data_IF_628229605693
#
_entry.id   IF_628229605693
#
_cell.length_a   1.000
_cell.length_b   1.000
_cell.length_c   1.000
_cell.angle_alpha   90.00
_cell.angle_beta   90.00
_cell.angle_gamma   90.00
#
_symmetry.space_group_name_H-M   'P 1'
#
loop_
_entity.id
_entity.type
_entity.pdbx_description
1 polymer ?
#
# COMPACT_ATOMS: atom_id res chain seq x y z
N UNK A 1 18.81 -23.98 12.45
CA UNK A 1 19.96 -23.52 11.49
C UNK A 1 19.73 -21.98 10.65
N UNK A 2 19.06 -21.27 11.29
CA UNK A 2 18.77 -20.08 10.59
C UNK A 2 19.36 -18.84 11.05
N UNK A 3 19.55 -17.87 10.70
CA UNK A 3 19.85 -16.35 10.91
C UNK A 3 18.99 -15.90 10.81
N UNK A 4 18.15 -14.82 12.03
CA UNK A 4 17.23 -14.19 11.82
C UNK A 4 17.09 -12.31 11.83
N UNK A 5 16.75 -11.76 10.59
CA UNK A 5 17.40 -10.66 10.51
C UNK A 5 15.11 -9.89 10.08
N UNK A 6 15.11 -9.04 11.12
CA UNK A 6 13.34 -8.48 10.91
C UNK A 6 13.26 -6.65 11.57
N UNK A 7 12.84 -6.31 10.87
CA UNK A 7 12.02 -4.95 10.77
C UNK A 7 11.22 -4.79 10.61
N UNK A 8 10.43 -3.35 11.18
CA UNK A 8 9.12 -3.02 10.42
C UNK A 8 9.03 -1.77 9.65
N UNK A 9 8.95 -1.83 8.38
CA UNK A 9 9.01 -1.04 7.26
C UNK A 9 7.92 -0.10 6.60
N UNK A 10 7.85 0.82 6.78
CA UNK A 10 6.75 1.54 6.22
C UNK A 10 6.80 1.78 4.89
N UNK A 11 6.08 1.77 3.89
CA UNK A 11 6.31 1.33 2.54
C UNK A 11 6.16 2.93 2.08
N UNK A 12 5.67 4.19 2.62
CA UNK A 12 5.63 5.39 2.08
C UNK A 12 6.31 6.00 1.01
N UNK A 13 7.50 5.48 1.31
CA UNK A 13 8.63 6.04 0.25
C UNK A 13 8.79 5.35 -0.70
N UNK A 14 7.96 4.24 -0.64
CA UNK A 14 8.02 3.93 -2.65
C UNK A 14 6.64 3.87 -2.91
N UNK A 15 5.77 4.12 -2.32
CA UNK A 15 4.03 3.89 -2.62
C UNK A 15 3.71 5.09 -1.69
N UNK A 16 2.40 5.44 -2.09
CA UNK A 16 1.41 6.72 -1.91
C UNK A 16 0.41 6.42 -0.35
N UNK A 17 1.13 5.30 -0.24
CA UNK A 17 0.54 4.63 1.21
C UNK A 17 1.59 4.77 2.73
N UNK A 18 0.57 4.60 3.83
CA UNK A 18 1.05 4.57 4.97
C UNK A 18 0.94 2.94 4.93
N UNK A 19 2.05 2.18 4.97
CA UNK A 19 1.35 0.59 5.00
C UNK A 19 2.96 0.31 5.99
N UNK A 20 3.06 -0.57 6.91
CA UNK A 20 3.62 -0.67 8.60
C UNK A 20 3.31 -1.87 8.10
N UNK A 21 5.12 -3.14 7.66
CA UNK A 21 4.75 -4.32 7.85
C UNK A 21 6.38 -4.78 8.74
N UNK A 22 5.97 -5.76 9.32
CA UNK A 22 7.08 -6.67 10.12
C UNK A 22 8.06 -7.79 8.36
N UNK A 23 8.88 -6.91 8.18
CA UNK A 23 9.64 -8.15 7.20
C UNK A 23 10.70 -8.94 7.87
N UNK A 24 10.87 -10.47 8.21
CA UNK A 24 12.02 -11.24 8.88
C UNK A 24 12.07 -12.37 7.64
N UNK A 25 13.21 -12.28 7.59
CA UNK A 25 14.35 -12.99 6.42
C UNK A 25 15.07 -14.20 7.03
N UNK A 26 15.11 -15.07 7.05
CA UNK A 26 15.66 -16.30 7.30
C UNK A 26 16.61 -16.64 6.55
N UNK A 27 18.33 -16.49 7.10
CA UNK A 27 19.32 -17.00 5.95
C UNK A 27 19.71 -18.49 6.54
N UNK A 28 20.03 -19.38 5.73
CA UNK A 28 20.73 -20.64 6.20
C UNK A 28 22.16 -20.40 6.60
N UNK A 29 22.47 -21.21 8.12
CA UNK A 29 23.78 -20.43 8.59
C UNK A 29 25.01 -20.91 7.31
N UNK A 30 24.72 -22.21 6.72
CA UNK A 30 25.56 -23.08 5.95
C UNK A 30 26.02 -22.19 4.73
N UNK A 31 25.32 -21.08 4.75
CA UNK A 31 25.68 -20.56 3.34
C UNK A 31 25.63 -18.65 3.91
N UNK A 32 25.77 -18.29 5.05
CA UNK A 32 25.40 -16.92 5.29
C UNK A 32 25.81 -17.09 6.76
N UNK A 33 27.36 -16.02 7.18
CA UNK A 33 27.41 -15.57 8.37
C UNK A 33 26.46 -14.55 8.74
N UNK A 34 26.35 -15.20 10.32
CA UNK A 34 25.65 -13.81 11.13
C UNK A 34 25.97 -12.23 11.21
N UNK A 35 27.15 -12.08 10.87
CA UNK A 35 28.26 -10.88 11.01
C UNK A 35 27.48 -9.81 9.67
N UNK A 36 27.47 -11.05 8.65
CA UNK A 36 27.01 -9.99 7.22
C UNK A 36 26.15 -9.93 7.04
N UNK A 37 24.95 -10.93 7.73
CA UNK A 37 23.47 -10.65 7.64
C UNK A 37 22.90 -9.51 8.43
N UNK A 38 23.81 -9.36 9.53
CA UNK A 38 23.39 -8.07 10.11
C UNK A 38 23.98 -6.83 9.48
N UNK A 39 25.46 -7.20 9.11
CA UNK A 39 25.54 -5.42 8.65
C UNK A 39 24.67 -5.13 7.33
N UNK A 40 24.94 -6.27 6.58
CA UNK A 40 24.02 -5.67 4.97
C UNK A 40 22.53 -5.14 5.47
N UNK A 41 22.01 -5.87 6.46
CA UNK A 41 20.21 -5.48 6.66
C UNK A 41 20.19 -4.14 7.52
N UNK A 42 21.10 -3.76 8.45
CA UNK A 42 21.28 -2.99 9.04
C UNK A 42 21.43 -1.38 8.30
N UNK A 43 22.25 -1.73 7.44
CA UNK A 43 23.14 -0.61 6.14
C UNK A 43 21.85 -0.49 5.27
N UNK A 44 20.71 -1.16 5.01
CA UNK A 44 19.49 -1.27 4.12
C UNK A 44 18.60 -0.83 5.30
N UNK A 45 18.50 -0.67 6.31
CA UNK A 45 17.56 0.19 7.19
C UNK A 45 18.40 1.31 7.33
N UNK A 46 19.45 1.45 8.16
CA UNK A 46 19.94 3.21 7.85
C UNK A 46 19.45 4.05 6.32
N UNK A 47 20.00 3.32 5.13
CA UNK A 47 19.15 4.02 3.81
C UNK A 47 17.68 4.31 3.69
N UNK A 48 17.15 3.15 4.77
CA UNK A 48 15.66 3.65 4.19
C UNK A 48 15.15 5.00 5.12
N UNK A 49 15.85 4.98 6.48
CA UNK A 49 16.08 5.85 7.16
C UNK A 49 16.02 7.43 6.54
N UNK A 50 17.08 7.45 5.89
CA UNK A 50 17.72 8.58 4.88
C UNK A 50 16.52 8.66 3.74
N UNK A 51 15.73 7.90 2.96
CA UNK A 51 14.80 7.56 2.02
C UNK A 51 13.57 8.20 3.11
N UNK A 52 13.23 7.55 4.18
CA UNK A 52 11.61 8.02 4.35
C UNK A 52 11.82 9.37 4.63
N UNK A 53 13.30 10.24 5.46
CA UNK A 53 12.80 11.76 5.30
C UNK A 53 13.31 12.59 3.92
N UNK A 54 13.28 12.29 3.19
CA UNK A 54 13.49 13.03 1.98
C UNK A 54 12.26 13.41 1.60
N UNK A 55 11.03 12.22 1.13
CA UNK A 55 9.71 12.46 0.08
C UNK A 55 8.68 11.27 0.80
N UNK A 56 7.83 12.05 1.35
CA UNK A 56 6.71 10.79 1.40
C UNK A 56 6.06 10.85 -0.25
N UNK A 57 5.83 9.52 -0.74
CA UNK A 57 5.33 9.45 -2.06
C UNK A 57 3.52 10.06 -1.72
N UNK A 58 3.00 11.21 -2.41
CA UNK A 58 1.66 11.91 -2.08
C UNK A 58 0.51 11.28 -3.50
N UNK A 59 -0.67 10.76 -2.73
CA UNK A 59 -1.53 10.39 -3.61
C UNK A 59 -1.76 10.42 -4.81
N UNK A 60 -1.66 12.08 -5.08
CA UNK A 60 -1.92 12.72 -6.52
C UNK A 60 -1.10 11.79 -7.76
N UNK A 61 -0.10 11.21 -7.42
CA UNK A 61 0.96 10.47 -8.35
C UNK A 61 0.25 8.98 -8.89
N UNK A 62 -1.03 8.97 -7.94
CA UNK A 62 -1.29 8.03 -8.56
C UNK A 62 -3.09 7.99 -9.17
N UNK A 63 -3.52 9.05 -8.42
CA UNK A 63 -5.13 9.26 -9.30
C UNK A 63 -5.51 9.41 -10.11
N UNK A 64 -6.47 8.28 -10.23
CA UNK A 64 -6.79 8.13 -11.78
C UNK A 64 -7.28 8.99 -12.38
N UNK A 65 -7.51 9.21 -13.48
CA UNK A 65 -8.59 10.15 -14.65
C UNK A 65 -9.11 9.88 -15.24
N UNK A 66 -9.83 8.69 -15.24
CA UNK A 66 -9.88 7.56 -16.11
C UNK A 66 -12.16 8.68 -15.85
N UNK A 67 -13.13 7.96 -17.43
CA UNK A 67 -14.30 9.02 -17.00
C UNK A 67 -15.41 8.29 -16.59
N UNK A 68 -15.02 6.49 -16.01
CA UNK A 68 -15.74 5.77 -15.24
C UNK A 68 -16.07 6.10 -13.78
N UNK A 69 -15.43 6.83 -13.46
CA UNK A 69 -15.31 6.93 -12.02
C UNK A 69 -16.67 6.87 -10.90
N UNK A 70 -17.79 7.15 -11.41
CA UNK A 70 -19.28 7.15 -11.16
C UNK A 70 -19.33 5.93 -10.65
N UNK A 71 -18.85 4.72 -10.93
CA UNK A 71 -19.12 3.31 -10.33
C UNK A 71 -18.61 2.89 -9.10
N UNK A 72 -17.48 3.73 -8.66
CA UNK A 72 -16.90 3.92 -7.32
C UNK A 72 -17.16 4.58 -6.49
N UNK A 73 -18.37 5.32 -6.49
CA UNK A 73 -19.12 6.16 -6.18
C UNK A 73 -20.16 5.38 -4.74
N UNK A 74 -19.73 5.64 -3.29
CA UNK A 74 -20.23 5.59 -2.15
C UNK A 74 -21.79 6.22 -2.32
N UNK A 75 -22.69 5.50 -1.64
CA UNK A 75 -24.24 5.79 -1.48
C UNK A 75 -24.30 6.58 -0.34
N UNK A 76 -25.19 7.98 -0.96
CA UNK A 76 -25.66 8.80 0.15
C UNK A 76 -25.93 8.41 1.81
N UNK A 77 -26.54 7.19 1.80
CA UNK A 77 -26.88 6.51 2.74
C UNK A 77 -25.65 6.13 3.62
N UNK A 78 -24.96 5.32 2.81
CA UNK A 78 -23.30 4.95 3.50
C UNK A 78 -23.02 6.26 3.31
N UNK A 79 -22.89 7.23 2.93
CA UNK A 79 -22.14 8.27 3.63
C UNK A 79 -22.45 8.90 5.05
N UNK A 80 -23.84 8.97 5.24
CA UNK A 80 -24.44 9.09 6.04
C UNK A 80 -24.10 8.30 7.17
N UNK A 81 -23.85 7.37 6.61
CA UNK A 81 -23.35 6.23 7.75
C UNK A 81 -22.25 6.37 8.92
N UNK A 82 -21.37 6.23 7.48
CA UNK A 82 -19.88 6.76 8.04
C UNK A 82 -19.68 7.99 8.54
N UNK A 83 -20.44 9.34 8.48
CA UNK A 83 -20.17 10.10 9.19
C UNK A 83 -20.77 10.07 10.52
N UNK A 84 -21.95 9.68 10.74
CA UNK A 84 -22.41 9.34 12.73
C UNK A 84 -21.60 8.28 12.79
N UNK A 85 -21.08 7.32 12.31
CA UNK A 85 -20.27 6.35 12.87
C UNK A 85 -18.99 6.87 13.47
N UNK A 86 -18.04 8.08 12.84
CA UNK A 86 -17.10 8.70 12.68
C UNK A 86 -17.16 9.69 14.15
N UNK A 87 -18.53 10.32 14.24
CA UNK A 87 -18.61 11.47 15.03
C UNK A 87 -18.90 10.31 16.54
N UNK A 88 -19.56 9.55 16.46
CA UNK A 88 -19.73 8.76 17.77
C UNK A 88 -18.77 8.49 18.05
N UNK A 89 -17.30 7.93 17.11
CA UNK A 89 -15.62 7.50 17.80
C UNK A 89 -14.81 8.48 18.57
N UNK A 90 -15.00 9.46 17.86
CA UNK A 90 -14.45 10.75 17.88
C UNK A 90 -15.16 11.72 19.76
N UNK A 91 -16.28 11.66 19.47
CA UNK A 91 -17.03 11.52 20.75
C UNK A 91 -16.54 10.61 22.12
N UNK A 92 -16.43 9.44 21.91
CA UNK A 92 -15.63 8.37 22.95
C UNK A 92 -14.15 8.94 22.57
N UNK A 93 -13.72 9.40 22.75
CA UNK A 93 -12.20 9.85 22.42
C UNK A 93 -11.62 8.45 21.58
N UNK A 94 -12.22 8.05 20.73
CA UNK A 94 -11.03 6.71 19.68
C UNK A 94 -11.13 7.64 18.40
N UNK A 95 -10.27 7.27 17.98
CA UNK A 95 -9.68 8.04 16.22
C UNK A 95 -10.42 7.22 15.32
N UNK A 96 -10.91 6.21 15.46
CA UNK A 96 -11.74 5.48 14.33
C UNK A 96 -12.60 5.61 13.72
N UNK A 97 -12.85 5.47 12.29
CA UNK A 97 -13.69 6.18 11.18
C UNK A 97 -13.21 6.43 9.81
N UNK A 98 -14.18 6.82 9.05
CA UNK A 98 -13.23 6.40 7.42
C UNK A 98 -12.34 7.91 7.39
N UNK A 99 -11.53 7.89 6.63
CA UNK A 99 -10.24 8.11 5.69
C UNK A 99 -10.64 8.73 4.69
N UNK A 100 -10.26 10.59 4.88
CA UNK A 100 -10.65 10.84 3.12
C UNK A 100 -9.03 11.53 3.01
N UNK A 101 -8.78 11.34 1.64
CA UNK A 101 -7.49 11.59 0.82
C UNK A 101 -7.14 12.73 0.27
N UNK A 102 -6.04 12.77 1.39
CA UNK A 102 -5.11 14.69 0.89
C UNK A 102 -4.61 14.00 0.07
N UNK A 103 -4.67 14.77 -1.14
CA UNK A 103 -4.11 14.42 -2.46
C UNK A 103 -2.22 14.64 -2.62
N UNK A 104 -2.08 15.85 -1.21
CA UNK A 104 -0.88 15.79 -1.06
C UNK A 104 0.27 15.01 -0.24
N UNK A 105 -0.31 13.79 0.31
CA UNK A 105 0.42 12.63 1.56
C UNK A 105 -0.11 11.74 0.56
N UNK A 106 0.19 10.55 1.65
CA UNK A 106 0.74 8.69 1.61
C UNK A 106 -1.27 8.93 2.33
N UNK A 107 -1.82 7.88 1.38
CA UNK A 107 -3.08 7.46 1.85
C UNK A 107 -2.76 6.61 3.48
N UNK A 108 -4.19 6.33 3.73
CA UNK A 108 -4.26 5.12 4.90
C UNK A 108 -3.80 3.74 4.19
N UNK A 109 -3.74 2.58 5.10
CA UNK A 109 -3.41 1.50 4.40
C UNK A 109 -4.55 0.87 3.76
N UNK A 110 -4.32 0.12 2.67
CA UNK A 110 -5.57 -0.15 2.24
C UNK A 110 -5.10 -1.70 2.56
N UNK A 111 -6.43 -2.05 3.17
CA UNK A 111 -6.74 -3.26 3.70
C UNK A 111 -7.54 -4.65 2.76
N UNK A 112 -7.25 -5.76 3.04
CA UNK A 112 -7.95 -7.16 2.59
C UNK A 112 -9.61 -6.93 2.58
N UNK A 113 -10.41 -6.08 3.93
CA UNK A 113 -11.80 -6.07 3.33
C UNK A 113 -12.20 -4.75 2.99
N UNK A 114 -10.98 -3.61 2.49
CA UNK A 114 -12.02 -2.75 1.52
C UNK A 114 -12.92 -2.60 0.91
N UNK A 115 -12.84 -3.84 0.18
CA UNK A 115 -14.18 -4.05 -0.63
C UNK A 115 -15.43 -3.90 0.27
N UNK A 116 -15.50 -4.71 1.06
CA UNK A 116 -16.73 -4.98 2.26
C UNK A 116 -17.04 -3.90 3.03
N UNK A 117 -16.18 -3.49 3.91
CA UNK A 117 -16.28 -2.08 4.82
C UNK A 117 -15.43 -0.76 4.63
N UNK A 118 -14.58 -1.18 3.28
CA UNK A 118 -13.47 -0.09 2.88
C UNK A 118 -14.23 1.51 3.33
N UNK A 119 -13.92 2.09 4.00
CA UNK A 119 -13.93 3.67 4.67
C UNK A 119 -12.75 4.00 4.78
N UNK A 120 -11.44 3.58 5.40
CA UNK A 120 -9.95 4.22 4.96
C UNK A 120 -9.74 4.89 4.03
N UNK A 121 -9.56 4.45 3.13
CA UNK A 121 -9.20 5.09 1.97
C UNK A 121 -10.30 5.73 0.48
N UNK A 122 -11.00 6.89 1.46
CA UNK A 122 -12.24 7.52 0.40
C UNK A 122 -11.58 8.75 -0.41
N UNK A 123 -11.83 9.24 -1.93
CA UNK A 123 -11.64 10.09 -2.48
C UNK A 123 -12.68 10.78 -2.52
N UNK A 124 -12.57 12.07 -2.29
CA UNK A 124 -13.55 13.39 -2.54
C UNK A 124 -13.33 13.92 -4.13
N UNK A 125 -14.09 13.87 -5.15
CA UNK A 125 -14.23 14.25 -6.39
C UNK A 125 -14.68 15.73 -6.14
N UNK A 126 -14.13 16.44 -6.79
CA UNK A 126 -14.61 18.29 -6.94
C UNK A 126 -16.42 18.05 -7.91
N UNK A 127 -17.16 18.49 -7.13
CA UNK A 127 -18.68 18.94 -7.67
C UNK A 127 -19.90 17.48 -6.99
N UNK A 128 -18.95 16.66 -6.21
CA UNK A 128 -19.45 15.52 -5.72
C UNK A 128 -20.10 15.49 -4.09
N UNK A 129 -21.03 15.31 -3.89
CA UNK A 129 -21.60 15.33 -2.72
C UNK A 129 -21.32 14.56 -1.91
N UNK A 130 -20.50 12.95 -2.27
CA UNK A 130 -20.29 11.76 -1.85
C UNK A 130 -19.28 11.30 -2.37
N UNK A 131 -18.21 11.15 -1.41
CA UNK A 131 -16.89 10.24 -1.86
C UNK A 131 -16.77 8.83 -2.92
N UNK A 132 -15.98 8.70 -3.25
CA UNK A 132 -15.91 7.60 -4.04
C UNK A 132 -14.84 6.36 -3.35
N UNK A 133 -15.02 5.01 -3.50
CA UNK A 133 -13.42 3.90 -3.39
C UNK A 133 -12.35 4.24 -4.17
N UNK A 134 -11.43 3.67 -4.01
CA UNK A 134 -10.32 3.84 -4.97
C UNK A 134 -10.97 2.69 -6.24
N UNK A 135 -10.37 2.71 -7.74
CA UNK A 135 -10.42 2.75 -8.64
C UNK A 135 -9.18 0.64 -8.35
N UNK A 136 -9.80 -0.21 -9.27
CA UNK A 136 -8.41 -1.11 -9.16
C UNK A 136 -7.07 -1.03 -9.45
N UNK A 137 -7.14 0.66 -10.72
CA UNK A 137 -5.46 0.52 -10.97
C UNK A 137 -5.09 1.19 -9.95
N UNK A 138 -5.92 2.57 -9.35
CA UNK A 138 -4.75 3.35 -7.98
C UNK A 138 -5.18 2.39 -6.83
N UNK A 139 -5.75 1.35 -7.09
CA UNK A 139 -5.70 0.11 -5.88
C UNK A 139 -4.11 -0.83 -6.06
N UNK A 140 -3.83 -1.09 -7.51
CA UNK A 140 -2.25 -1.55 -7.88
C UNK A 140 -1.77 -0.67 -7.64
N UNK A 141 -1.48 0.83 -8.18
CA UNK A 141 -0.68 1.60 -8.24
C UNK A 141 -0.10 1.90 -6.59
N UNK A 142 -1.18 1.60 -5.50
CA UNK A 142 -0.86 2.05 -4.20
C UNK A 142 0.00 0.75 -3.72
N UNK A 143 -0.29 -0.55 -4.25
CA UNK A 143 0.92 -1.65 -4.01
C UNK A 143 2.33 -1.63 -4.65
N UNK A 144 2.13 -0.45 -5.34
CA UNK A 144 3.39 -0.77 -6.53
C UNK A 144 3.32 -1.80 -7.65
N UNK A 145 1.81 -2.41 -7.71
CA UNK A 145 1.65 -3.30 -9.28
C UNK A 145 1.68 -2.13 -10.34
N UNK A 146 2.20 -1.10 -10.69
CA UNK A 146 1.63 -0.28 -11.84
C UNK A 146 2.52 -0.72 -13.08
N UNK A 147 2.34 -0.98 -14.33
CA UNK A 147 3.17 -0.77 -15.39
C UNK A 147 4.79 -1.06 -15.83
N UNK A 148 5.08 0.20 -14.65
CA UNK A 148 6.41 0.53 -14.56
C UNK A 148 7.10 -0.65 -13.94
N UNK A 149 6.74 -1.77 -12.68
CA UNK A 149 6.70 -2.68 -11.89
C UNK A 149 7.44 -3.33 -13.03
N UNK A 150 5.87 -3.75 -13.77
CA UNK A 150 6.04 -5.17 -14.68
C UNK A 150 6.87 -4.66 -15.67
N UNK A 151 7.19 -3.93 -16.38
CA UNK A 151 8.63 -3.49 -17.48
C UNK A 151 9.97 -3.54 -16.72
N UNK A 152 10.13 -3.06 -15.34
CA UNK A 152 11.10 -3.22 -14.81
C UNK A 152 11.78 -4.93 -14.55
N UNK A 153 10.64 -5.75 -14.40
CA UNK A 153 10.93 -7.33 -14.00
C UNK A 153 10.71 -7.74 -15.05
N UNK A 154 10.53 -7.60 -16.45
CA UNK A 154 10.26 -8.28 -17.66
C UNK A 154 8.88 -8.92 -17.78
N UNK A 155 8.09 -8.31 -17.33
CA UNK A 155 6.25 -8.29 -18.03
C UNK A 155 6.08 -7.76 -18.91
N UNK A 156 5.72 -8.12 -20.37
CA UNK A 156 5.87 -7.47 -21.15
C UNK A 156 4.41 -6.66 -21.01
N UNK A 157 3.26 -7.26 -20.79
CA UNK A 157 1.56 -6.86 -20.18
C UNK A 157 1.70 -5.98 -19.02
N UNK A 158 2.58 -5.33 -17.72
CA UNK A 158 2.44 -5.38 -16.61
C UNK A 158 1.93 -6.62 -15.92
N UNK A 159 1.41 -5.87 -14.54
CA UNK A 159 0.48 -7.16 -13.81
C UNK A 159 -0.78 -6.65 -14.03
N UNK A 160 -1.59 -7.72 -14.52
CA UNK A 160 -2.61 -7.65 -14.69
C UNK A 160 -3.71 -8.61 -13.47
N UNK A 161 -4.91 -9.03 -13.12
CA UNK A 161 -5.86 -9.55 -12.70
C UNK A 161 -6.73 -10.36 -14.02
N UNK A 162 -6.90 -11.75 -13.68
CA UNK A 162 -7.66 -12.32 -14.40
C UNK A 162 -9.18 -11.76 -14.74
N UNK A 163 -9.74 -11.81 -15.83
CA UNK A 163 -10.90 -10.58 -16.34
C UNK A 163 -12.13 -11.37 -15.45
N UNK A 164 -12.06 -12.20 -15.20
CA UNK A 164 -13.50 -13.60 -14.18
C UNK A 164 -12.97 -12.74 -12.78
N UNK A 165 -12.13 -11.96 -12.66
CA UNK A 165 -12.03 -11.96 -10.60
C UNK A 165 -12.77 -10.62 -10.61
N UNK A 166 -13.40 -10.73 -9.81
CA UNK A 166 -14.40 -9.83 -8.85
C UNK A 166 -13.59 -8.87 -8.84
N UNK A 167 -14.06 -7.25 -8.42
CA UNK A 167 -13.28 -6.01 -7.62
C UNK A 167 -13.45 -6.39 -6.06
N UNK A 168 -14.08 -7.49 -5.73
CA UNK A 168 -14.14 -7.09 -4.54
C UNK A 168 -12.56 -8.87 -3.87
N UNK A 169 -12.38 -9.36 -4.58
CA UNK A 169 -11.56 -10.63 -5.06
C UNK A 169 -10.03 -9.78 -4.82
N UNK A 170 -10.26 -8.49 -5.85
CA UNK A 170 -8.94 -7.85 -6.37
C UNK A 170 -8.25 -7.29 -5.27
N UNK A 171 -9.22 -6.28 -4.89
CA UNK A 171 -9.12 -5.78 -3.16
C UNK A 171 -8.53 -6.56 -2.43
N UNK A 172 -9.20 -7.79 -1.45
CA UNK A 172 -8.43 -8.66 -0.94
C UNK A 172 -7.20 -9.27 -1.13
N UNK A 173 -7.12 -9.23 -2.29
CA UNK A 173 -5.39 -9.86 -2.64
C UNK A 173 -4.62 -8.67 -2.63
N UNK A 174 -4.85 -7.36 -2.82
CA UNK A 174 -4.12 -6.59 -2.43
C UNK A 174 -3.57 -6.15 -1.42
N UNK A 175 -5.06 -6.23 -0.62
CA UNK A 175 -4.61 -5.85 0.89
C UNK A 175 -4.32 -7.10 1.39
N UNK A 176 -4.14 -7.80 1.15
CA UNK A 176 -3.32 -9.26 1.51
C UNK A 176 -1.56 -9.05 1.19
N UNK A 177 -1.09 -8.26 0.12
CA UNK A 177 -0.01 -8.24 -0.93
C UNK A 177 1.00 -7.68 -0.11
N UNK A 178 2.19 -7.84 -0.43
CA UNK A 178 3.52 -7.24 -0.26
C UNK A 178 3.72 -5.87 -1.25
N UNK A 179 4.63 -4.81 -0.90
CA UNK A 179 5.08 -3.92 -2.11
C UNK A 179 6.33 -4.50 -2.45
N UNK A 180 6.13 -4.99 -3.92
CA UNK A 180 6.55 -5.52 -4.66
C UNK A 180 8.74 -4.79 -4.73
N UNK A 181 8.56 -3.42 -4.34
CA UNK A 181 9.63 -3.03 -4.56
C UNK A 181 10.45 -3.15 -3.09
N UNK A 182 10.15 -3.10 -2.27
CA UNK A 182 10.58 -3.34 -0.75
C UNK A 182 11.23 -4.84 -0.60
N UNK A 183 10.73 -5.42 -1.79
CA UNK A 183 11.58 -7.01 -1.76
C UNK A 183 12.21 -6.81 -2.79
N UNK A 184 12.30 -6.62 -3.70
CA UNK A 184 13.35 -6.28 -4.84
C UNK A 184 15.03 -5.32 -4.28
N UNK A 185 14.50 -4.58 -3.30
CA UNK A 185 15.45 -3.86 -2.36
C UNK A 185 16.46 -4.65 -1.49
N UNK A 186 15.32 -5.30 -0.83
CA UNK A 186 15.72 -6.49 0.08
C UNK A 186 16.35 -7.96 -0.32
N UNK A 187 15.74 -8.32 -1.38
CA UNK A 187 16.50 -9.04 -1.86
C UNK A 187 17.97 -9.03 -2.83
N UNK A 188 18.04 -7.38 -3.40
CA UNK A 188 19.57 -7.05 -3.77
C UNK A 188 20.54 -6.61 -3.15
N UNK A 189 20.35 -6.88 -1.69
CA UNK A 189 21.07 -6.94 -0.86
C UNK A 189 22.26 -8.08 -0.73
N UNK A 190 21.20 -9.18 -0.76
CA UNK A 190 22.05 -10.19 -0.67
C UNK A 190 22.28 -11.20 -1.96
N UNK A 191 21.79 -10.97 -3.05
CA UNK A 191 22.69 -11.65 -4.06
C UNK A 191 23.87 -10.84 -4.25
N UNK A 192 24.85 -12.05 -4.23
CA UNK A 192 25.73 -11.55 -5.27
C UNK A 192 25.87 -11.03 -6.58
N UNK A 193 26.43 -9.94 -6.96
CA UNK A 193 26.97 -9.88 -8.76
C UNK A 193 27.69 -10.20 -8.99
#
# INVERSE_FOLDING_TARGET
>A
NYICARALINAKAWVPQNRIRAYMLFFHREHFSEEFVLIKFQNFLDSLAEKGKTEDTPFISIRSKAPNLEEYKITKGTWAALQKHKARHLEAGRGFGYGLVDDKKPTRTLSARYAKDGAEILIKEPYWRVPRKITVEEGLALMGYNNTFGKQYGFKRGFTFPETMSKAQIYKQLGNSLVPEILSEIASIFVKK
#
